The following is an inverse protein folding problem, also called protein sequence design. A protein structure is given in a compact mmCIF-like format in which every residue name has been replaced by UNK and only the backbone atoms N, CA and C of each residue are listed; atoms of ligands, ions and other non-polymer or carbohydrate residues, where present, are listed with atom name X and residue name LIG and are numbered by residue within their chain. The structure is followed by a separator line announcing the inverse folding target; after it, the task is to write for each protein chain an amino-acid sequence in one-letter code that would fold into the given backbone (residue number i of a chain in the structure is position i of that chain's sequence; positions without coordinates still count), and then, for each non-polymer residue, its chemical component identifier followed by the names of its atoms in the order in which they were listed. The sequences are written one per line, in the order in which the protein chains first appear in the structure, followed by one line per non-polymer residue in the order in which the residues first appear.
data_IF_622507781740
#
_entry.id   IF_622507781740
#
_cell.length_a   1.000
_cell.length_b   1.000
_cell.length_c   1.000
_cell.angle_alpha   90.00
_cell.angle_beta   90.00
_cell.angle_gamma   90.00
#
_symmetry.space_group_name_H-M   'P 1'
#
loop_
_entity.id
_entity.type
_entity.pdbx_description
1 polymer ?
#
# COMPACT_ATOMS: atom_id res chain seq x y z
N UNK A 1 70.55 -6.56 -41.43
CA UNK A 1 71.00 -7.07 -39.85
C UNK A 1 69.44 -7.63 -39.17
N UNK A 2 69.49 -8.30 -38.70
CA UNK A 2 68.30 -9.00 -37.76
C UNK A 2 67.94 -8.17 -36.84
N UNK A 3 69.11 -7.23 -36.30
CA UNK A 3 68.94 -5.72 -35.40
C UNK A 3 67.57 -4.81 -36.05
N UNK A 4 67.77 -4.29 -37.35
CA UNK A 4 67.08 -3.38 -37.94
C UNK A 4 65.67 -3.76 -38.73
N UNK A 5 65.64 -5.46 -39.11
CA UNK A 5 63.79 -6.18 -38.75
C UNK A 5 63.49 -5.88 -38.02
N UNK A 6 64.33 -6.21 -36.84
CA UNK A 6 63.39 -6.27 -35.08
C UNK A 6 63.06 -4.94 -34.82
N UNK A 7 63.66 -3.97 -35.03
CA UNK A 7 63.23 -2.98 -34.78
C UNK A 7 62.23 -2.08 -35.54
N UNK A 8 61.88 -2.38 -37.04
CA UNK A 8 60.66 -2.35 -37.53
C UNK A 8 59.72 -3.03 -37.10
N UNK A 9 59.57 -4.28 -37.01
CA UNK A 9 58.65 -5.24 -36.31
C UNK A 9 58.39 -4.53 -35.39
N UNK A 10 58.99 -4.08 -34.62
CA UNK A 10 58.52 -3.24 -32.57
C UNK A 10 58.00 -2.31 -33.08
N UNK A 11 58.83 -0.99 -33.86
CA UNK A 11 57.55 0.01 -34.45
C UNK A 11 56.63 -0.16 -35.14
N UNK A 12 56.29 -1.37 -36.10
CA UNK A 12 54.76 -1.45 -35.99
C UNK A 12 53.86 -1.91 -35.53
N UNK A 13 54.36 -2.62 -34.40
CA UNK A 13 53.78 -3.32 -33.64
C UNK A 13 53.35 -2.37 -32.55
N UNK A 14 53.90 -0.90 -32.05
CA UNK A 14 53.69 0.08 -31.00
C UNK A 14 52.91 0.57 -31.82
N UNK A 15 52.97 1.34 -33.18
CA UNK A 15 52.08 1.96 -34.08
C UNK A 15 51.03 1.73 -33.98
N UNK A 16 50.26 0.02 -34.13
CA UNK A 16 48.94 -0.73 -34.51
C UNK A 16 48.25 -0.87 -33.12
N UNK A 17 49.08 -0.73 -31.92
CA UNK A 17 48.45 -0.78 -30.67
C UNK A 17 47.52 0.79 -29.98
N UNK A 18 46.42 0.69 -30.09
CA UNK A 18 45.98 1.97 -30.03
C UNK A 18 45.69 1.99 -28.29
N UNK A 19 46.70 2.88 -27.64
CA UNK A 19 47.05 3.25 -26.14
C UNK A 19 46.31 4.04 -25.26
N UNK A 20 45.98 5.03 -26.57
CA UNK A 20 44.78 5.87 -25.81
C UNK A 20 43.47 5.68 -25.56
N UNK A 21 43.12 4.30 -26.33
CA UNK A 21 41.64 3.97 -26.34
C UNK A 21 41.40 3.95 -24.81
N UNK A 22 41.62 3.32 -24.05
CA UNK A 22 41.61 2.55 -23.22
C UNK A 22 41.08 4.25 -21.96
N UNK A 23 41.91 5.28 -22.20
CA UNK A 23 41.52 6.56 -21.63
C UNK A 23 40.62 7.25 -22.13
N UNK A 24 39.84 6.95 -23.41
CA UNK A 24 38.95 7.72 -24.12
C UNK A 24 37.53 6.82 -23.74
N UNK A 25 37.60 5.78 -23.96
CA UNK A 25 36.53 4.94 -23.73
C UNK A 25 36.52 5.52 -21.97
N UNK A 26 37.16 5.08 -20.58
CA UNK A 26 37.11 5.08 -19.39
C UNK A 26 36.71 6.69 -19.32
N UNK A 27 36.80 8.09 -19.90
CA UNK A 27 36.64 9.60 -19.52
C UNK A 27 35.00 9.00 -20.52
N UNK A 28 34.82 8.51 -21.33
CA UNK A 28 33.42 8.66 -22.03
C UNK A 28 32.49 7.70 -21.08
N UNK A 29 32.68 6.87 -20.15
CA UNK A 29 31.75 5.82 -19.20
C UNK A 29 31.62 6.94 -18.25
N UNK A 30 32.95 7.33 -17.59
CA UNK A 30 32.80 8.27 -16.58
C UNK A 30 31.88 9.60 -16.69
N UNK A 31 32.05 10.21 -17.66
CA UNK A 31 30.75 11.38 -18.18
C UNK A 31 29.86 10.66 -18.56
N UNK A 32 29.23 9.57 -18.87
CA UNK A 32 27.88 8.91 -18.95
C UNK A 32 27.30 8.54 -17.45
N UNK A 33 28.31 7.96 -16.51
CA UNK A 33 28.53 7.73 -15.22
C UNK A 33 27.80 9.16 -14.51
N UNK A 34 28.17 10.20 -14.69
CA UNK A 34 28.20 11.20 -14.40
C UNK A 34 26.78 12.22 -14.68
N UNK A 35 26.05 11.48 -15.80
CA UNK A 35 24.45 12.16 -16.47
C UNK A 35 23.43 11.19 -15.79
N UNK A 36 24.27 9.44 -15.56
CA UNK A 36 23.12 9.00 -14.97
C UNK A 36 23.16 9.21 -13.10
N UNK A 37 24.13 9.69 -12.38
CA UNK A 37 23.85 10.08 -11.66
C UNK A 37 23.11 11.08 -10.98
N UNK A 38 22.73 12.32 -12.09
CA UNK A 38 21.95 13.16 -12.15
C UNK A 38 20.46 12.52 -12.04
N UNK A 39 20.22 11.85 -12.80
CA UNK A 39 18.98 11.25 -13.18
C UNK A 39 18.98 10.21 -11.92
N UNK A 40 19.63 10.16 -10.76
CA UNK A 40 18.84 9.30 -9.45
C UNK A 40 19.56 7.72 -9.92
N UNK A 41 20.66 7.62 -10.78
CA UNK A 41 21.18 6.51 -10.91
C UNK A 41 22.57 5.80 -10.80
N UNK A 42 23.16 5.53 -9.44
CA UNK A 42 24.22 5.49 -8.87
C UNK A 42 25.11 3.89 -9.68
N UNK A 43 25.99 3.71 -11.04
CA UNK A 43 26.59 2.92 -11.45
C UNK A 43 27.84 3.12 -10.93
N UNK A 44 28.01 1.91 -10.00
CA UNK A 44 28.95 1.18 -9.18
C UNK A 44 30.12 0.94 -10.18
N UNK A 45 29.90 0.48 -11.32
CA UNK A 45 31.23 0.11 -11.93
C UNK A 45 31.16 1.10 -13.79
N UNK A 46 31.90 1.15 -14.23
CA UNK A 46 32.07 1.98 -15.54
C UNK A 46 31.45 1.11 -16.60
N UNK A 47 31.94 0.28 -16.71
CA UNK A 47 30.95 -0.59 -18.20
C UNK A 47 29.79 -1.40 -17.76
N UNK A 48 29.26 -0.96 -17.10
CA UNK A 48 27.51 -1.36 -16.58
C UNK A 48 27.01 -0.06 -17.58
N UNK A 49 27.42 1.08 -17.84
CA UNK A 49 26.77 2.44 -18.74
C UNK A 49 26.23 1.82 -20.16
N UNK A 50 27.55 0.98 -20.53
CA UNK A 50 27.53 0.06 -22.10
C UNK A 50 26.30 -0.84 -21.62
N UNK A 51 26.44 -1.79 -20.75
CA UNK A 51 25.30 -2.90 -20.45
C UNK A 51 24.47 -2.75 -20.10
N UNK A 52 23.95 -1.35 -19.91
CA UNK A 52 22.75 -0.90 -19.32
C UNK A 52 22.15 -0.21 -20.93
N UNK A 53 22.99 0.04 -21.75
CA UNK A 53 22.35 0.67 -23.03
C UNK A 53 21.76 -0.44 -24.24
N UNK A 54 22.39 -1.74 -23.59
CA UNK A 54 22.67 -3.10 -24.50
C UNK A 54 21.20 -3.56 -23.85
N UNK A 55 20.83 -3.47 -22.89
CA UNK A 55 19.70 -4.46 -22.14
C UNK A 55 18.85 -4.31 -22.43
N UNK A 56 17.87 -5.85 -22.93
CA UNK A 56 16.72 -6.16 -23.85
C UNK A 56 15.95 -6.52 -22.93
N UNK A 57 15.63 -7.05 -21.56
CA UNK A 57 14.92 -7.31 -20.46
C UNK A 57 14.93 -6.85 -19.01
N UNK A 58 14.45 -6.30 -18.41
CA UNK A 58 14.09 -5.39 -16.83
C UNK A 58 13.51 -6.39 -16.14
N UNK A 59 13.98 -7.21 -15.56
CA UNK A 59 13.26 -7.62 -14.66
C UNK A 59 13.15 -6.50 -12.83
N UNK A 60 11.41 -6.36 -12.91
CA UNK A 60 11.63 -5.43 -11.72
C UNK A 60 11.07 -5.95 -10.95
N UNK A 61 10.99 -5.24 -9.52
CA UNK A 61 10.38 -5.53 -8.23
C UNK A 61 8.97 -4.94 -8.37
N UNK A 62 8.17 -5.37 -7.74
CA UNK A 62 6.44 -4.69 -7.75
C UNK A 62 6.73 -3.42 -6.58
N UNK A 63 7.51 -3.93 -5.18
CA UNK A 63 6.82 -3.36 -4.03
C UNK A 63 7.96 -2.20 -3.88
N UNK A 64 8.19 -1.03 -3.62
CA UNK A 64 8.94 -0.09 -3.70
C UNK A 64 9.94 0.56 -5.14
N UNK A 65 9.24 -0.49 -5.95
CA UNK A 65 10.13 -0.15 -7.32
C UNK A 65 8.56 0.16 -8.55
N UNK A 66 7.53 -0.94 -8.77
CA UNK A 66 6.56 0.04 -9.31
C UNK A 66 5.84 0.62 -8.65
N UNK A 67 5.56 0.04 -7.21
CA UNK A 67 4.59 0.92 -6.47
C UNK A 67 5.47 2.18 -4.95
N UNK A 68 4.36 2.81 -5.11
CA UNK A 68 5.25 3.76 -3.79
C UNK A 68 5.28 2.80 -2.72
N UNK A 69 5.24 1.66 -2.37
CA UNK A 69 4.99 0.86 -1.48
C UNK A 69 4.03 2.00 0.05
N UNK A 70 3.63 2.23 -0.62
CA UNK A 70 2.08 3.29 -0.07
C UNK A 70 0.90 2.26 0.23
N UNK A 71 -0.24 1.47 0.93
CA UNK A 71 -1.40 0.78 0.83
C UNK A 71 -2.04 2.35 1.03
N UNK A 72 -3.20 2.53 0.26
CA UNK A 72 -4.65 3.14 0.21
C UNK A 72 -5.99 2.73 0.22
N UNK A 73 -6.63 2.94 1.03
CA UNK A 73 -8.13 2.14 0.74
C UNK A 73 -8.75 3.01 -0.69
N UNK A 74 -8.52 2.00 -1.37
CA UNK A 74 -9.39 2.59 -2.77
C UNK A 74 -10.58 2.49 -2.78
N UNK A 75 -11.80 1.66 -2.25
CA UNK A 75 -12.84 1.39 -2.12
C UNK A 75 -13.29 0.46 -0.99
N UNK A 76 -14.55 0.95 -0.30
CA UNK A 76 -14.93 0.16 0.75
C UNK A 76 -16.46 -0.36 0.20
N UNK A 77 -16.80 -1.41 0.05
CA UNK A 77 -18.48 -1.92 -0.39
C UNK A 77 -19.40 -2.23 1.15
N UNK A 78 -20.05 -1.82 1.20
CA UNK A 78 -21.17 -2.18 1.72
C UNK A 78 -22.90 -2.83 1.33
N UNK A 79 -23.31 -3.21 2.08
CA UNK A 79 -24.61 -3.75 1.48
C UNK A 79 -25.36 -2.83 1.33
N UNK A 80 -25.29 -1.54 1.34
CA UNK A 80 -25.89 -0.15 0.72
C UNK A 80 -25.47 -0.18 -0.82
N UNK A 81 -23.98 0.39 -0.11
CA UNK A 81 -23.28 0.65 -2.04
C UNK A 81 -22.02 0.76 -1.55
N UNK A 82 -20.82 0.84 -3.28
CA UNK A 82 -19.67 0.77 -2.93
C UNK A 82 -19.27 2.25 -2.97
N UNK A 83 -18.67 2.45 -1.93
CA UNK A 83 -17.60 3.38 -1.92
C UNK A 83 -16.41 3.91 -2.55
N UNK A 84 -16.06 5.09 -3.08
CA UNK A 84 -14.22 5.20 -4.00
C UNK A 84 -13.99 6.07 -2.95
N UNK A 85 -12.52 6.05 -2.43
CA UNK A 85 -11.92 6.95 -2.33
C UNK A 85 -10.83 7.98 -3.50
N UNK A 86 -11.60 9.04 -3.26
CA UNK A 86 -11.14 10.19 -4.21
C UNK A 86 -9.45 9.98 -4.03
N UNK A 87 -8.72 10.03 -4.62
CA UNK A 87 -7.20 10.02 -4.96
C UNK A 87 -6.16 8.89 -4.37
N UNK A 88 -5.77 8.05 -4.79
CA UNK A 88 -4.53 6.85 -4.59
C UNK A 88 -3.54 7.70 -4.41
N UNK A 89 -3.24 8.57 -5.40
CA UNK A 89 -1.94 9.52 -5.87
C UNK A 89 -2.07 11.10 -5.05
N UNK A 90 -2.93 11.09 -4.46
CA UNK A 90 -3.42 12.63 -3.98
C UNK A 90 -3.47 12.64 -2.74
N UNK A 91 -2.05 12.41 -1.46
CA UNK A 91 -2.31 13.02 -0.31
C UNK A 91 -2.60 14.55 0.16
N UNK A 92 -3.67 14.91 1.21
CA UNK A 92 -4.90 13.78 1.48
C UNK A 92 -5.82 13.76 0.54
N UNK A 93 -6.45 12.34 0.84
CA UNK A 93 -7.85 11.52 -0.04
C UNK A 93 -8.53 13.33 -0.08
N UNK A 94 -9.45 13.59 -0.82
CA UNK A 94 -10.09 14.70 -1.43
C UNK A 94 -11.54 14.12 -1.18
N UNK A 95 -11.62 12.91 -0.67
CA UNK A 95 -13.16 12.51 0.03
C UNK A 95 -13.42 11.07 -0.37
N UNK A 96 -14.85 10.99 -0.23
CA UNK A 96 -15.54 9.74 -0.31
C UNK A 96 -16.55 9.67 -0.98
N UNK A 97 -16.20 8.88 -2.46
CA UNK A 97 -17.44 9.17 -3.82
C UNK A 97 -18.35 8.34 -3.56
N UNK A 98 -19.60 8.26 -3.96
CA UNK A 98 -20.85 7.76 -4.04
C UNK A 98 -21.08 8.04 -5.80
N UNK A 99 -20.94 6.80 -6.52
CA UNK A 99 -21.71 7.25 -8.40
C UNK A 99 -20.98 8.31 -8.78
N UNK A 100 -19.39 8.43 -8.06
CA UNK A 100 -18.93 9.81 -8.39
C UNK A 100 -19.46 11.46 -7.61
N UNK A 101 -20.50 11.27 -6.77
CA UNK A 101 -20.26 12.19 -6.29
C UNK A 101 -19.84 12.04 -4.85
N UNK A 102 -19.47 13.63 -4.18
CA UNK A 102 -18.81 13.38 -3.10
C UNK A 102 -20.20 12.95 -1.97
N UNK A 103 -19.48 12.13 -0.83
CA UNK A 103 -20.23 11.90 0.43
C UNK A 103 -20.01 11.86 1.69
N UNK A 104 -20.55 12.41 2.88
CA UNK A 104 -20.26 12.66 3.83
C UNK A 104 -20.28 11.18 5.04
N UNK A 105 -19.30 10.82 5.28
CA UNK A 105 -19.41 9.76 5.75
C UNK A 105 -20.47 9.23 7.16
N UNK A 106 -20.57 10.58 7.96
CA UNK A 106 -22.00 10.68 9.15
C UNK A 106 -22.67 10.36 8.66
N UNK A 107 -23.58 10.45 7.42
CA UNK A 107 -24.77 10.49 6.78
C UNK A 107 -24.73 8.59 6.18
N UNK A 108 -23.49 8.21 6.35
CA UNK A 108 -23.85 6.47 5.84
C UNK A 108 -23.13 5.72 6.70
N UNK A 109 -24.43 5.26 7.67
CA UNK A 109 -24.29 4.17 8.86
C UNK A 109 -23.25 3.17 8.81
N UNK A 110 -23.64 2.33 7.70
CA UNK A 110 -22.47 1.30 7.16
C UNK A 110 -21.16 1.72 6.48
N UNK A 111 -21.13 2.57 6.23
CA UNK A 111 -19.53 3.13 5.89
C UNK A 111 -18.95 3.40 6.85
N UNK A 112 -19.68 4.18 8.17
CA UNK A 112 -19.15 5.17 9.23
C UNK A 112 -18.54 3.83 10.26
N UNK A 113 -19.27 2.83 9.98
CA UNK A 113 -19.15 1.71 11.09
C UNK A 113 -17.83 0.71 10.70
N UNK A 114 -17.68 0.40 9.34
CA UNK A 114 -16.92 -0.32 8.59
C UNK A 114 -15.48 0.63 8.63
N UNK A 115 -15.35 1.62 8.55
CA UNK A 115 -14.07 2.73 9.05
C UNK A 115 -13.95 2.75 10.10
N UNK A 116 -14.92 2.96 11.54
CA UNK A 116 -14.31 2.56 12.67
C UNK A 116 -13.98 1.51 13.44
N UNK A 117 -14.57 0.28 12.15
CA UNK A 117 -13.95 -0.94 12.81
C UNK A 117 -12.53 -1.21 12.44
N UNK A 118 -12.31 -0.74 11.11
CA UNK A 118 -10.95 -0.78 10.12
C UNK A 118 -9.92 0.20 11.04
N UNK A 119 -10.21 1.40 12.50
CA UNK A 119 -9.46 2.17 13.07
C UNK A 119 -9.45 1.76 14.09
N UNK A 120 -10.36 1.18 15.03
CA UNK A 120 -9.95 0.64 16.01
C UNK A 120 -9.38 -0.41 16.19
N UNK A 121 -9.86 -1.91 15.39
CA UNK A 121 -9.11 -2.89 15.40
C UNK A 121 -8.05 -2.60 14.42
N UNK A 122 -7.04 -2.12 14.77
CA UNK A 122 -6.20 -1.62 14.40
C UNK A 122 -4.48 -1.07 15.22
N UNK A 123 -3.34 -1.75 14.65
CA UNK A 123 -2.07 -1.06 15.83
C UNK A 123 -0.89 -0.16 15.61
N UNK A 124 -1.56 -0.02 13.71
CA UNK A 124 -0.85 1.31 13.43
C UNK A 124 -1.40 2.67 14.32
N UNK A 125 -0.58 3.93 14.36
CA UNK A 125 -0.50 4.92 15.14
C UNK A 125 -0.33 6.66 13.83
N UNK A 126 -1.49 7.26 13.48
CA UNK A 126 -1.46 8.66 12.87
C UNK A 126 -0.44 9.59 13.93
N UNK A 127 0.53 9.91 13.23
CA UNK A 127 1.51 10.98 13.76
C UNK A 127 0.89 12.35 12.74
N UNK A 128 0.32 12.87 13.41
CA UNK A 128 -0.08 14.39 12.70
C UNK A 128 1.34 15.59 12.61
N UNK A 129 1.47 15.69 11.94
CA UNK A 129 2.48 16.77 11.64
C UNK A 129 2.80 17.64 10.16
N UNK A 130 3.02 18.50 9.84
CA UNK A 130 3.76 19.17 8.29
C UNK A 130 3.50 18.11 7.49
N UNK A 131 3.94 16.96 7.80
CA UNK A 131 3.07 15.97 7.03
C UNK A 131 2.53 14.63 7.81
N UNK A 132 1.08 14.57 7.44
CA UNK A 132 0.80 12.87 8.57
C UNK A 132 1.36 11.83 8.36
N UNK A 133 2.46 11.41 9.65
CA UNK A 133 3.15 9.78 8.90
C UNK A 133 2.14 8.97 9.70
N UNK A 134 2.78 7.36 9.38
CA UNK A 134 1.63 6.31 10.03
C UNK A 134 3.06 5.71 10.43
N UNK A 135 2.91 5.40 11.40
CA UNK A 135 3.56 3.81 12.40
C UNK A 135 2.81 2.67 12.59
N UNK A 136 3.77 1.88 11.76
CA UNK A 136 2.85 0.15 11.69
C UNK A 136 2.67 -0.12 10.56
N UNK A 137 1.89 -1.23 10.50
CA UNK A 137 2.07 -2.04 8.87
C UNK A 137 1.30 -1.18 7.99
N UNK A 138 1.61 -1.08 6.83
CA UNK A 138 1.01 -0.17 5.73
C UNK A 138 -0.35 -0.35 5.62
N UNK A 139 -1.20 -1.70 5.40
CA UNK A 139 -2.20 -1.97 5.34
C UNK A 139 -3.13 -1.63 6.65
N UNK A 140 -2.88 -1.62 7.69
CA UNK A 140 -3.03 -0.78 8.69
C UNK A 140 -3.32 0.62 8.56
N UNK A 141 -2.18 1.12 8.83
CA UNK A 141 -2.23 2.75 8.03
C UNK A 141 -2.84 3.27 7.23
N UNK A 142 -3.50 2.80 6.10
CA UNK A 142 -4.33 2.68 5.23
C UNK A 142 -5.81 2.92 5.54
N UNK A 143 -6.28 2.28 6.48
CA UNK A 143 -7.54 1.77 7.25
C UNK A 143 -7.54 2.88 8.18
N UNK A 144 -6.67 3.59 8.67
CA UNK A 144 -6.53 4.98 10.05
C UNK A 144 -6.61 5.90 9.25
N UNK A 145 -5.48 5.83 8.03
CA UNK A 145 -5.95 7.25 7.23
C UNK A 145 -7.26 7.13 6.57
N UNK A 146 -7.71 6.02 6.09
CA UNK A 146 -9.15 6.28 5.46
C UNK A 146 -10.12 7.07 6.26
N UNK A 147 -10.19 6.56 7.59
CA UNK A 147 -11.02 6.69 8.59
C UNK A 147 -10.71 8.06 9.20
N UNK A 148 -9.16 8.75 9.06
CA UNK A 148 -9.58 10.51 9.47
C UNK A 148 -9.65 10.94 8.30
N UNK A 149 -9.21 10.46 6.56
CA UNK A 149 -10.31 11.38 5.85
C UNK A 149 -11.32 11.38 5.87
N UNK A 150 -12.48 10.48 6.24
CA UNK A 150 -13.58 10.37 6.52
C UNK A 150 -14.50 11.41 7.94
N UNK A 151 -13.21 12.27 8.49
CA UNK A 151 -13.83 12.94 9.73
C UNK A 151 -13.23 12.06 11.14
N UNK A 152 -13.07 10.70 11.14
CA UNK A 152 -13.53 9.94 11.68
C UNK A 152 -12.02 10.10 13.03
N UNK A 153 -11.90 10.52 13.89
CA UNK A 153 -10.66 10.65 14.77
C UNK A 153 -10.25 9.07 15.36
N UNK A 154 -9.11 9.16 15.86
CA UNK A 154 -8.94 7.41 16.43
C UNK A 154 -9.63 7.64 17.75
N UNK A 155 -10.84 7.41 18.04
CA UNK A 155 -11.91 7.82 19.28
C UNK A 155 -11.17 6.64 20.42
N UNK A 156 -9.94 7.13 20.99
CA UNK A 156 -9.09 6.14 22.35
C UNK A 156 -10.15 6.26 23.60
N UNK A 157 -10.89 7.96 23.56
CA UNK A 157 -11.37 7.93 24.43
C UNK A 157 -12.97 7.75 24.75
N UNK A 158 -13.71 6.97 23.69
CA UNK A 158 -14.85 7.03 23.98
C UNK A 158 -15.48 5.43 23.40
N UNK A 159 -14.12 4.77 23.24
CA UNK A 159 -14.17 2.91 22.91
C UNK A 159 -12.93 2.70 23.60
N UNK A 160 -12.60 2.46 24.52
CA UNK A 160 -11.31 2.53 25.19
C UNK A 160 -11.41 0.78 24.66
N UNK A 161 -10.00 0.32 24.39
CA UNK A 161 -9.19 -1.03 23.88
C UNK A 161 -8.70 -1.94 25.61
N UNK A 162 -9.71 -2.78 25.72
CA UNK A 162 -9.52 -3.48 26.72
C UNK A 162 -8.82 -4.73 27.25
N UNK A 163 -8.95 -5.48 25.49
CA UNK A 163 -8.20 -6.39 25.21
C UNK A 163 -7.88 -6.56 23.94
N UNK A 164 -6.77 -7.95 23.43
CA UNK A 164 -7.04 -7.94 21.55
C UNK A 164 -6.40 -9.29 21.80
N UNK A 165 -6.83 -9.73 20.05
CA UNK A 165 -5.90 -11.16 19.94
C UNK A 165 -5.66 -10.53 18.61
N UNK A 166 -3.97 -10.23 18.41
CA UNK A 166 -3.37 -9.74 17.25
C UNK A 166 -3.47 -11.01 16.31
N UNK A 167 -3.32 -10.37 15.43
CA UNK A 167 -3.45 -11.01 13.74
C UNK A 167 -2.76 -12.68 13.46
N UNK A 168 -2.94 -13.95 13.46
CA UNK A 168 -2.65 -14.94 13.63
C UNK A 168 -3.24 -15.79 12.23
N UNK A 169 -1.86 -16.37 11.35
CA UNK A 169 -1.83 -16.83 10.08
C UNK A 169 -2.89 -17.92 9.75
N UNK A 170 -3.29 -18.23 11.12
CA UNK A 170 -4.03 -19.76 11.15
C UNK A 170 -5.21 -19.40 10.83
N UNK A 171 -5.60 -18.50 12.02
CA UNK A 171 -7.06 -18.00 12.05
C UNK A 171 -7.49 -16.59 10.99
N UNK A 172 -6.60 -15.86 10.47
CA UNK A 172 -6.23 -15.30 9.13
C UNK A 172 -7.11 -13.79 9.58
N UNK A 173 -7.16 -13.55 10.87
CA UNK A 173 -8.04 -12.22 11.32
C UNK A 173 -7.23 -11.50 12.63
N UNK A 174 -7.48 -10.63 13.04
CA UNK A 174 -7.14 -9.91 14.00
C UNK A 174 -8.82 -8.95 14.88
N UNK A 175 -8.28 -9.54 16.36
CA UNK A 175 -9.78 -9.01 16.86
C UNK A 175 -9.03 -8.02 18.17
N UNK A 176 -10.09 -6.86 18.37
CA UNK A 176 -9.96 -5.79 19.70
C UNK A 176 -10.96 -5.95 20.19
N UNK A 177 -11.23 -5.64 21.24
CA UNK A 177 -12.51 -5.60 22.29
C UNK A 177 -12.01 -4.30 22.77
N UNK A 178 -13.03 -3.75 22.87
CA UNK A 178 -13.41 -2.12 23.76
C UNK A 178 -14.81 -2.35 24.55
N UNK A 179 -14.20 -1.33 25.56
CA UNK A 179 -15.35 -0.83 26.03
C UNK A 179 -16.87 -0.07 25.64
N UNK A 180 -17.91 -0.97 25.47
CA UNK A 180 -19.22 -0.27 25.35
C UNK A 180 -19.23 1.21 25.88
N UNK A 181 -19.38 2.36 24.91
CA UNK A 181 -20.04 3.64 25.37
C UNK A 181 -20.82 3.55 24.85
N UNK A 182 -22.37 3.78 25.21
CA UNK A 182 -23.43 4.00 24.95
C UNK A 182 -23.33 4.94 23.24
N UNK A 183 -22.44 5.35 23.28
CA UNK A 183 -22.06 6.83 22.26
C UNK A 183 -21.35 5.85 20.59
N UNK A 184 -20.93 4.40 20.66
CA UNK A 184 -20.71 3.93 20.24
C UNK A 184 -21.48 3.61 18.72
N UNK A 185 -21.28 5.03 17.98
CA UNK A 185 -22.04 5.08 16.35
C UNK A 185 -22.78 4.48 15.78
N UNK A 186 -24.15 4.46 16.34
CA UNK A 186 -25.41 3.99 15.87
C UNK A 186 -25.82 2.59 15.53
N UNK A 187 -24.76 2.08 16.56
CA UNK A 187 -25.25 0.78 16.86
C UNK A 187 -25.43 0.49 18.59
N UNK A 188 -26.81 -0.06 18.40
CA UNK A 188 -27.33 -0.30 19.79
C UNK A 188 -26.59 -1.47 20.24
N UNK A 189 -25.97 -1.34 21.76
CA UNK A 189 -25.00 -2.35 21.82
C UNK A 189 -25.27 -2.57 23.43
N UNK A 190 -26.56 -3.62 23.58
CA UNK A 190 -26.63 -4.39 24.52
C UNK A 190 -25.91 -4.82 25.65
N UNK A 191 -24.44 -5.01 25.17
CA UNK A 191 -23.42 -5.66 25.90
C UNK A 191 -22.56 -4.53 26.25
N UNK A 192 -21.60 -4.99 27.48
CA UNK A 192 -20.73 -3.93 28.15
C UNK A 192 -19.35 -3.69 27.44
N UNK A 193 -19.09 -4.71 26.32
CA UNK A 193 -17.79 -5.22 25.49
C UNK A 193 -18.54 -4.74 24.28
N UNK A 194 -17.78 -4.39 22.88
CA UNK A 194 -17.43 -5.11 21.80
C UNK A 194 -16.76 -5.26 21.18
N UNK A 195 -16.47 -6.18 20.41
CA UNK A 195 -15.49 -6.50 19.55
C UNK A 195 -15.21 -6.55 18.21
N UNK A 196 -14.47 -5.72 17.80
CA UNK A 196 -13.94 -5.02 16.14
C UNK A 196 -13.06 -6.47 15.47
N UNK A 197 -13.68 -6.63 14.18
CA UNK A 197 -12.60 -7.70 13.56
C UNK A 197 -12.15 -7.27 12.52
N UNK A 198 -10.92 -7.46 11.83
CA UNK A 198 -10.48 -7.59 10.32
C UNK A 198 -9.72 -8.99 10.49
N UNK A 199 -9.88 -9.04 9.01
CA UNK A 199 -9.16 -10.63 8.39
C UNK A 199 -9.74 -10.56 6.90
N UNK A 200 -9.33 -11.89 6.74
CA UNK A 200 -9.50 -12.13 5.23
C UNK A 200 -11.12 -12.41 5.16
N UNK A 201 -12.16 -12.21 4.47
CA UNK A 201 -13.31 -12.30 3.97
C UNK A 201 -13.68 -13.67 4.19
N UNK A 202 -13.22 -14.28 3.75
CA UNK A 202 -14.06 -16.25 3.83
C UNK A 202 -13.80 -16.30 5.49
N UNK A 203 -12.84 -16.10 6.23
CA UNK A 203 -12.50 -16.50 7.33
C UNK A 203 -13.57 -15.92 8.29
N UNK A 204 -13.75 -14.54 7.78
CA UNK A 204 -15.07 -13.45 9.11
C UNK A 204 -16.14 -14.34 8.68
N UNK A 205 -16.36 -14.34 7.30
CA UNK A 205 -17.73 -14.49 6.88
C UNK A 205 -18.30 -16.02 7.69
N UNK A 206 -17.64 -17.00 7.98
CA UNK A 206 -18.07 -18.09 8.88
C UNK A 206 -18.58 -17.90 9.96
N UNK A 207 -17.73 -17.00 10.52
CA UNK A 207 -18.50 -16.65 11.78
C UNK A 207 -19.57 -14.77 12.22
N UNK A 208 -20.37 -14.57 10.85
CA UNK A 208 -20.96 -13.46 10.99
C UNK A 208 -22.38 -14.65 10.83
N UNK A 209 -23.15 -14.44 11.67
CA UNK A 209 -24.45 -14.68 11.57
C UNK A 209 -25.81 -13.78 11.29
N UNK A 210 -25.33 -12.52 11.15
CA UNK A 210 -25.58 -11.44 10.78
C UNK A 210 -25.22 -10.33 10.11
N UNK A 211 -25.50 -9.82 9.32
CA UNK A 211 -25.07 -8.89 8.51
C UNK A 211 -25.95 -7.06 8.35
N UNK A 212 -25.10 -5.55 8.79
CA UNK A 212 -25.71 -4.59 9.28
C UNK A 212 -25.65 -4.52 7.79
N UNK A 213 -26.99 -3.63 7.53
CA UNK A 213 -27.77 -2.74 6.60
C UNK A 213 -28.18 -1.21 7.32
N UNK A 214 -28.40 -0.60 6.37
CA UNK A 214 -29.34 0.78 6.90
C UNK A 214 -30.13 0.54 8.13
N UNK A 215 -31.29 -0.63 7.65
CA UNK A 215 -32.59 -0.63 8.55
C UNK A 215 -31.81 -1.07 9.79
N UNK A 216 -30.54 -1.66 10.14
CA UNK A 216 -30.02 -2.48 11.35
C UNK A 216 -29.70 -3.41 10.57
N UNK A 217 -29.32 -4.67 11.71
CA UNK A 217 -28.69 -5.97 11.50
C UNK A 217 -30.16 -7.07 11.04
N UNK A 218 -29.67 -7.11 10.03
CA UNK A 218 -30.35 -8.04 9.53
C UNK A 218 -29.90 -9.40 9.56
N UNK A 219 -30.38 -11.02 8.90
CA UNK A 219 -29.98 -12.39 9.40
C UNK A 219 -29.14 -12.41 7.85
N UNK A 220 -27.81 -13.00 7.96
CA UNK A 220 -26.33 -13.25 6.88
C UNK A 220 -27.32 -14.68 6.17
N UNK A 221 -27.87 -14.39 4.83
CA UNK A 221 -28.34 -15.75 3.98
C UNK A 221 -27.31 -16.12 3.31
N UNK A 222 -26.94 -17.13 2.73
CA UNK A 222 -25.98 -18.00 1.97
C UNK A 222 -25.78 -17.06 0.87
N UNK A 223 -26.89 -16.80 0.28
CA UNK A 223 -27.15 -15.89 -1.27
C UNK A 223 -26.48 -14.85 -0.95
N UNK A 224 -26.46 -13.83 0.73
CA UNK A 224 -25.93 -12.71 0.84
C UNK A 224 -24.12 -13.23 1.00
N UNK A 225 -23.91 -14.38 1.50
CA UNK A 225 -22.46 -14.38 1.67
C UNK A 225 -21.78 -14.66 0.36
N UNK A 226 -22.37 -15.34 -0.73
CA UNK A 226 -22.29 -15.47 -2.16
C UNK A 226 -22.09 -14.44 -2.84
N UNK A 227 -22.66 -13.37 -2.24
CA UNK A 227 -22.81 -12.16 -2.94
C UNK A 227 -21.42 -11.13 -2.51
N UNK A 228 -21.06 -11.02 -1.26
CA UNK A 228 -20.04 -10.56 -0.54
C UNK A 228 -18.70 -11.61 -1.17
N UNK A 229 -18.66 -12.80 -1.42
CA UNK A 229 -17.71 -13.18 -1.73
C UNK A 229 -17.37 -12.98 -3.55
N UNK A 230 -18.53 -12.25 -4.14
CA UNK A 230 -18.19 -12.41 -5.40
C UNK A 230 -18.20 -10.70 -5.68
N UNK A 231 -18.48 -9.98 -4.75
CA UNK A 231 -17.52 -8.66 -4.89
C UNK A 231 -16.27 -8.20 -4.42
N UNK A 232 -15.88 -9.35 -3.69
CA UNK A 232 -14.78 -9.99 -2.76
C UNK A 232 -13.47 -9.89 -3.78
N UNK A 233 -14.26 -10.75 -4.95
CA UNK A 233 -13.48 -11.76 -6.28
C UNK A 233 -13.39 -9.99 -7.02
N UNK A 234 -13.98 -9.75 -7.26
CA UNK A 234 -14.40 -8.79 -8.35
C UNK A 234 -13.62 -6.96 -7.71
N UNK A 235 -13.36 -7.02 -6.56
CA UNK A 235 -12.79 -5.76 -5.82
C UNK A 235 -11.05 -6.46 -6.10
N UNK A 236 -10.87 -7.29 -6.06
CA UNK A 236 -9.37 -8.28 -6.20
C UNK A 236 -8.71 -8.14 -7.46
N UNK A 237 -10.07 -8.15 -8.40
CA UNK A 237 -9.31 -8.74 -9.85
C UNK A 237 -9.11 -6.50 -10.54
N UNK A 238 -9.28 -5.55 -9.98
CA UNK A 238 -9.27 -4.29 -10.20
C UNK A 238 -8.01 -3.80 -9.53
#
# INVERSE_FOLDING_TARGET
TISGLLVVAVSLAVAAVPEGLPAVVTMSLALGTREMLRRNALVRRLPSVETLGSTTVICTDKTGTLTQNRMTVASIWTPHAEYMFAGPDDRPWSGILLGGSPVDASEHATLRMALLAGSLCNDAELIEGVESRVLGDPTEGALVLAAAAAGLKPEGSFAPRVAEVPFDSERKRMTTIHRAAEQLVGLRIDSAYVAFVKGSPDGILDLCARIQTDDGPAQLSEVGRDEILEVNRAMGER
#
